data_IF_805498180609
#
_entry.id   IF_805498180609
#
_cell.length_a   1.000
_cell.length_b   1.000
_cell.length_c   1.000
_cell.angle_alpha   90.00
_cell.angle_beta   90.00
_cell.angle_gamma   90.00
#
_symmetry.space_group_name_H-M   'P 1'
#
loop_
_entity.id
_entity.type
_entity.pdbx_description
1 polymer ?
#
# COMPACT_ATOMS: atom_id res chain seq x y z
N UNK A 1 -0.25 21.96 -24.07
CA UNK A 1 -0.06 21.20 -25.52
C UNK A 1 1.25 20.43 -25.21
N UNK A 2 1.76 19.60 -25.46
CA UNK A 2 2.86 18.79 -25.41
C UNK A 2 2.85 17.87 -26.95
N UNK A 3 4.39 17.81 -27.36
CA UNK A 3 4.40 16.88 -28.69
C UNK A 3 5.47 16.12 -28.77
N UNK A 4 5.60 14.95 -29.24
CA UNK A 4 6.73 14.27 -29.82
C UNK A 4 7.12 14.27 -30.74
N UNK A 5 8.38 14.33 -31.30
CA UNK A 5 9.05 13.88 -32.58
C UNK A 5 9.68 12.59 -32.54
N UNK A 6 8.74 11.87 -33.82
CA UNK A 6 9.21 10.64 -33.99
C UNK A 6 9.83 9.93 -35.18
N UNK A 7 10.47 9.62 -35.19
CA UNK A 7 11.37 8.46 -36.59
C UNK A 7 11.05 6.91 -36.27
N UNK A 8 10.34 6.96 -37.14
CA UNK A 8 10.26 5.44 -37.76
C UNK A 8 9.66 5.25 -36.33
N UNK A 9 8.77 5.56 -35.65
CA UNK A 9 7.74 4.67 -34.87
C UNK A 9 8.33 5.22 -33.68
N UNK A 10 9.29 5.94 -33.32
CA UNK A 10 10.02 5.90 -32.35
C UNK A 10 10.05 7.21 -31.73
N UNK A 11 10.00 7.66 -30.90
CA UNK A 11 9.98 9.08 -29.74
C UNK A 11 11.52 9.14 -29.56
N UNK A 12 12.04 10.59 -30.24
CA UNK A 12 13.22 10.78 -30.37
C UNK A 12 13.62 11.91 -29.36
N UNK A 13 12.85 12.88 -29.52
CA UNK A 13 12.21 13.61 -28.09
C UNK A 13 10.83 13.86 -28.11
N UNK A 14 10.69 14.89 -26.62
CA UNK A 14 9.10 15.50 -26.77
C UNK A 14 9.29 16.56 -25.68
N UNK A 15 8.03 17.69 -25.89
CA UNK A 15 7.83 19.03 -24.67
C UNK A 15 7.33 19.73 -25.00
N UNK A 16 6.91 20.58 -24.99
CA UNK A 16 6.14 22.07 -25.36
C UNK A 16 6.93 22.83 -26.62
N UNK A 17 6.16 23.18 -27.31
CA UNK A 17 6.73 24.07 -28.59
C UNK A 17 7.33 24.60 -28.37
N UNK A 18 8.09 25.34 -27.32
CA UNK A 18 8.99 26.51 -26.69
C UNK A 18 10.27 25.43 -26.80
N UNK A 19 10.32 24.14 -26.24
CA UNK A 19 11.21 23.30 -25.98
C UNK A 19 11.91 22.45 -27.17
N UNK A 20 10.73 22.39 -28.17
CA UNK A 20 11.22 21.72 -29.43
C UNK A 20 11.78 22.45 -30.65
N UNK A 21 10.73 24.29 -30.80
CA UNK A 21 11.35 24.55 -31.65
C UNK A 21 12.15 25.87 -30.68
N UNK A 22 12.78 26.34 -30.20
CA UNK A 22 13.27 27.64 -29.20
C UNK A 22 12.94 28.94 -30.21
N UNK A 23 13.11 28.92 -31.62
CA UNK A 23 13.46 29.98 -32.34
C UNK A 23 12.05 30.16 -33.41
N UNK A 24 11.41 29.72 -32.94
CA UNK A 24 10.31 29.76 -33.87
C UNK A 24 8.74 30.10 -33.17
N UNK A 25 8.15 31.27 -33.15
CA UNK A 25 6.98 31.82 -32.92
C UNK A 25 5.37 30.89 -33.52
N UNK A 26 4.55 30.57 -33.20
CA UNK A 26 3.35 29.95 -33.38
C UNK A 26 2.38 30.96 -32.95
N UNK A 27 1.59 30.78 -33.25
CA UNK A 27 -0.12 31.58 -32.71
C UNK A 27 -0.32 30.83 -32.02
N UNK A 28 -1.13 31.81 -30.85
CA UNK A 28 -2.12 31.37 -29.87
C UNK A 28 -1.85 29.63 -29.60
N UNK A 29 -2.88 28.99 -30.81
CA UNK A 29 -3.10 27.51 -30.77
C UNK A 29 -2.09 26.87 -30.47
N UNK A 30 -0.56 26.85 -30.90
CA UNK A 30 0.48 26.59 -31.04
C UNK A 30 0.93 25.87 -32.41
N UNK A 31 1.71 24.76 -32.90
CA UNK A 31 1.64 24.37 -34.11
C UNK A 31 0.34 23.99 -34.88
N UNK A 32 0.82 24.35 -36.03
CA UNK A 32 -0.64 24.09 -37.27
C UNK A 32 -0.33 22.31 -37.47
N UNK A 33 -0.94 21.73 -37.76
CA UNK A 33 -1.06 20.29 -38.23
C UNK A 33 -0.04 20.12 -39.90
N UNK A 34 0.23 21.11 -40.67
CA UNK A 34 1.53 21.05 -41.50
C UNK A 34 2.37 21.19 -41.30
N UNK A 35 3.11 22.08 -40.22
CA UNK A 35 4.10 22.41 -39.35
C UNK A 35 4.53 21.34 -38.70
N UNK A 36 3.43 20.52 -37.70
CA UNK A 36 3.54 19.28 -37.15
C UNK A 36 4.10 18.00 -38.38
N UNK A 37 3.51 17.80 -39.62
CA UNK A 37 3.61 17.03 -40.64
C UNK A 37 5.39 17.03 -40.94
N UNK A 38 5.45 18.40 -41.10
CA UNK A 38 6.87 18.52 -41.82
C UNK A 38 8.08 18.63 -40.95
N UNK A 39 7.28 18.87 -39.66
CA UNK A 39 8.72 18.18 -38.58
C UNK A 39 8.75 16.48 -38.13
N UNK A 40 7.89 15.68 -38.76
CA UNK A 40 7.45 14.80 -37.73
C UNK A 40 7.14 14.66 -36.54
N UNK A 41 6.15 15.56 -36.37
CA UNK A 41 5.59 15.62 -34.95
C UNK A 41 4.64 15.40 -34.61
N UNK A 42 3.82 15.03 -33.58
CA UNK A 42 2.63 14.66 -33.28
C UNK A 42 2.44 15.21 -31.70
N UNK A 43 1.33 15.58 -31.79
CA UNK A 43 0.66 16.05 -30.25
C UNK A 43 0.39 14.75 -29.67
N UNK A 44 0.91 14.67 -28.18
CA UNK A 44 0.65 13.87 -26.96
C UNK A 44 -0.72 13.95 -26.33
N UNK A 45 -1.27 12.30 -26.38
CA UNK A 45 -2.60 12.82 -25.85
C UNK A 45 -2.20 12.37 -24.54
N UNK A 46 -3.67 12.89 -23.58
CA UNK A 46 -3.78 12.49 -22.43
C UNK A 46 -4.88 11.41 -22.32
N UNK A 47 -5.56 10.76 -23.08
CA UNK A 47 -6.52 10.36 -23.20
C UNK A 47 -6.72 8.96 -23.57
N UNK A 48 -5.32 8.48 -22.97
CA UNK A 48 -5.66 7.03 -23.73
C UNK A 48 -6.80 5.92 -23.13
N UNK A 49 -6.84 4.55 -24.05
CA UNK A 49 -7.95 4.26 -23.97
C UNK A 49 -8.53 3.16 -22.56
N UNK A 50 -9.32 3.68 -21.62
CA UNK A 50 -9.45 2.54 -20.38
C UNK A 50 -10.98 2.62 -19.98
N UNK A 51 -11.11 2.05 -19.12
CA UNK A 51 -12.15 1.31 -18.68
C UNK A 51 -12.70 2.11 -17.14
N UNK A 52 -13.46 2.96 -17.03
CA UNK A 52 -13.50 3.84 -15.95
C UNK A 52 -14.07 3.39 -14.74
N UNK A 53 -14.92 2.05 -14.85
CA UNK A 53 -15.36 1.24 -14.05
C UNK A 53 -14.27 0.47 -13.20
N UNK A 54 -13.45 0.50 -13.58
CA UNK A 54 -12.24 -0.77 -13.31
C UNK A 54 -11.01 0.00 -13.27
N UNK A 55 -10.47 1.07 -13.82
CA UNK A 55 -9.33 2.00 -14.60
C UNK A 55 -9.33 3.07 -13.99
N UNK A 56 -8.19 3.59 -14.07
CA UNK A 56 -8.10 4.74 -13.70
C UNK A 56 -6.72 5.11 -14.94
N UNK A 57 -6.41 6.65 -15.32
CA UNK A 57 -5.49 6.98 -15.82
C UNK A 57 -4.56 7.71 -15.60
N UNK A 58 -3.18 6.97 -15.35
CA UNK A 58 -1.56 7.41 -14.72
C UNK A 58 -0.78 8.22 -15.71
N UNK A 59 -0.11 9.29 -15.54
CA UNK A 59 0.80 9.42 -16.07
C UNK A 59 2.18 8.56 -16.10
N UNK A 60 2.64 8.88 -17.55
CA UNK A 60 3.51 7.71 -17.68
C UNK A 60 4.67 8.66 -18.51
N UNK A 61 5.71 7.76 -19.09
CA UNK A 61 6.35 8.06 -20.08
C UNK A 61 6.08 8.06 -21.21
N UNK A 62 6.21 9.02 -22.56
CA UNK A 62 5.03 9.13 -23.27
C UNK A 62 5.75 7.78 -23.93
N UNK A 63 4.58 7.28 -24.63
CA UNK A 63 4.50 5.70 -25.71
C UNK A 63 3.96 6.03 -26.58
N UNK A 64 3.99 5.00 -28.32
CA UNK A 64 3.77 4.98 -29.38
C UNK A 64 2.20 3.56 -29.34
N UNK A 65 1.23 4.46 -29.46
CA UNK A 65 0.35 3.33 -29.89
C UNK A 65 -0.61 3.28 -30.73
N UNK A 66 -1.26 2.59 -31.92
CA UNK A 66 -1.26 2.61 -33.21
C UNK A 66 -1.37 4.10 -33.91
N UNK A 67 -0.07 4.42 -33.83
CA UNK A 67 0.46 5.29 -34.83
C UNK A 67 -0.09 6.81 -33.73
N UNK A 68 -0.49 7.05 -32.41
CA UNK A 68 -0.88 7.85 -31.31
C UNK A 68 0.51 8.13 -30.39
N UNK A 69 0.56 9.11 -30.16
CA UNK A 69 1.10 9.25 -28.82
C UNK A 69 0.67 9.56 -27.42
N UNK A 70 1.11 9.13 -26.51
CA UNK A 70 0.17 8.62 -25.09
C UNK A 70 1.43 9.10 -24.00
N UNK A 71 0.76 10.31 -23.49
CA UNK A 71 1.47 9.85 -21.93
C UNK A 71 0.86 9.83 -20.74
N UNK A 72 -0.17 8.87 -20.86
CA UNK A 72 -1.13 8.54 -19.98
C UNK A 72 -1.58 6.43 -20.52
N UNK A 73 -1.42 6.12 -18.78
CA UNK A 73 -1.65 4.41 -19.13
C UNK A 73 -3.04 4.29 -17.97
N UNK A 74 -3.61 3.09 -19.00
CA UNK A 74 -4.61 2.34 -17.73
C UNK A 74 -4.17 1.79 -17.08
N UNK A 75 -4.30 2.20 -15.51
CA UNK A 75 -4.41 1.12 -14.67
C UNK A 75 -5.25 0.85 -13.52
N UNK A 76 -5.12 -0.42 -12.64
CA UNK A 76 -6.49 -0.88 -12.37
C UNK A 76 -6.71 0.08 -10.97
N UNK A 77 -7.77 0.61 -10.45
CA UNK A 77 -8.16 1.00 -9.25
C UNK A 77 -7.75 -0.25 -8.61
N UNK A 78 -7.22 0.55 -7.52
CA UNK A 78 -6.56 -0.60 -6.54
C UNK A 78 -7.45 0.05 -5.32
N UNK A 79 -8.62 -0.66 -4.56
CA UNK A 79 -9.40 -0.15 -3.46
C UNK A 79 -8.38 0.27 -2.63
N UNK A 80 -8.51 1.36 -1.46
CA UNK A 80 -7.99 1.36 -0.25
C UNK A 80 -7.71 0.26 0.24
N UNK A 81 -6.60 0.63 1.07
CA UNK A 81 -6.35 -1.07 2.41
C UNK A 81 -6.76 -0.64 2.94
N UNK A 82 -7.81 -1.54 3.84
CA UNK A 82 -8.57 -1.84 4.87
C UNK A 82 -7.88 -0.77 6.28
N UNK A 83 -8.48 -0.05 6.65
CA UNK A 83 -7.50 0.93 7.86
C UNK A 83 -7.70 -0.50 9.38
N UNK A 84 -6.54 -0.55 9.58
CA UNK A 84 -6.91 -1.49 10.91
C UNK A 84 -7.58 -0.83 12.32
N UNK A 85 -8.47 -2.52 12.67
CA UNK A 85 -9.29 -1.79 13.78
C UNK A 85 -8.98 -2.43 14.73
N UNK A 86 -8.20 -1.01 15.49
CA UNK A 86 -7.43 -1.61 17.30
C UNK A 86 -8.46 -1.52 17.96
N UNK A 87 -9.15 -0.94 18.18
CA UNK A 87 -10.08 -0.46 18.87
C UNK A 87 -11.07 -2.33 19.17
N UNK A 88 -11.56 -2.62 18.46
CA UNK A 88 -12.57 -4.21 18.15
C UNK A 88 -11.68 -5.03 18.74
N UNK A 89 -10.43 -4.70 18.02
CA UNK A 89 -8.83 -5.99 18.90
C UNK A 89 -8.90 -5.80 20.12
N UNK A 90 -8.61 -4.94 20.26
CA UNK A 90 -8.64 -4.18 21.54
C UNK A 90 -9.77 -4.65 22.78
N UNK A 91 -10.80 -4.14 22.40
CA UNK A 91 -12.17 -5.23 23.04
C UNK A 91 -12.49 -6.30 23.25
N UNK A 92 -12.14 -7.18 22.22
CA UNK A 92 -12.01 -8.76 22.22
C UNK A 92 -10.97 -9.27 23.01
N UNK A 93 -9.80 -8.41 23.06
CA UNK A 93 -8.84 -8.94 23.94
C UNK A 93 -8.92 -8.96 25.41
N UNK A 94 -9.97 -7.84 25.75
CA UNK A 94 -10.06 -7.50 27.23
C UNK A 94 -11.16 -8.41 27.72
N UNK A 95 -12.28 -8.85 26.22
CA UNK A 95 -13.15 -9.74 27.39
C UNK A 95 -13.01 -11.11 27.10
N UNK A 96 -11.73 -11.70 26.59
CA UNK A 96 -11.64 -12.57 26.79
C UNK A 96 -11.02 -13.79 27.31
N UNK A 97 -12.25 -14.85 27.88
CA UNK A 97 -11.39 -15.38 29.39
C UNK A 97 -10.47 -16.33 29.31
N UNK A 98 -10.10 -16.56 27.82
CA UNK A 98 -8.85 -17.16 27.51
C UNK A 98 -7.71 -16.60 27.35
N UNK A 99 -7.94 -15.14 27.32
CA UNK A 99 -6.60 -13.87 27.70
C UNK A 99 -6.67 -14.48 28.62
N UNK A 100 -7.71 -14.29 29.62
CA UNK A 100 -7.83 -13.56 31.22
C UNK A 100 -7.14 -14.58 32.04
N UNK A 101 -7.10 -16.01 31.53
CA UNK A 101 -6.97 -17.13 32.23
C UNK A 101 -5.58 -17.12 31.99
N UNK A 102 -5.04 -17.59 30.95
CA UNK A 102 -3.81 -17.10 30.02
C UNK A 102 -2.47 -16.71 31.33
N UNK A 103 -2.80 -14.81 31.37
CA UNK A 103 -2.09 -14.37 32.20
C UNK A 103 -2.55 -14.18 33.76
N UNK A 104 -3.49 -15.29 34.12
CA UNK A 104 -3.45 -15.60 35.34
C UNK A 104 -2.54 -16.60 35.48
N UNK A 105 -2.33 -17.74 34.93
CA UNK A 105 -1.69 -18.41 34.92
C UNK A 105 -0.25 -18.50 34.75
N UNK A 106 0.61 -17.46 33.84
CA UNK A 106 1.56 -16.75 33.62
C UNK A 106 2.02 -16.40 34.61
N UNK A 107 0.78 -15.69 35.27
CA UNK A 107 1.64 -14.25 36.80
C UNK A 107 2.03 -15.13 37.79
N UNK A 108 1.52 -16.33 37.90
CA UNK A 108 1.56 -17.87 39.01
C UNK A 108 2.89 -18.49 38.82
N UNK A 109 3.11 -18.36 37.71
CA UNK A 109 4.77 -19.30 37.18
C UNK A 109 5.73 -17.95 36.87
N UNK A 110 5.51 -17.13 37.86
CA UNK A 110 6.47 -15.52 37.78
C UNK A 110 6.80 -14.66 36.06
N UNK A 111 5.63 -15.10 35.69
CA UNK A 111 5.84 -13.81 34.19
C UNK A 111 4.74 -12.42 34.78
N UNK A 112 5.51 -11.96 35.76
CA UNK A 112 4.64 -11.00 35.98
C UNK A 112 5.34 -9.43 35.11
N UNK A 113 6.48 -9.70 35.62
CA UNK A 113 7.26 -8.75 34.32
C UNK A 113 6.27 -8.58 32.44
N UNK A 114 5.93 -9.30 32.02
CA UNK A 114 5.78 -9.73 30.86
C UNK A 114 3.84 -9.57 30.43
N UNK A 115 3.65 -10.27 31.34
CA UNK A 115 2.21 -9.57 32.01
C UNK A 115 1.76 -8.00 31.65
N UNK A 116 2.44 -7.08 32.58
CA UNK A 116 2.45 -5.94 33.40
C UNK A 116 2.93 -5.47 31.82
N UNK A 117 3.92 -5.41 31.30
CA UNK A 117 4.54 -5.06 29.68
C UNK A 117 3.48 -4.93 28.33
N UNK A 118 2.59 -5.82 28.32
CA UNK A 118 1.70 -6.33 27.73
C UNK A 118 1.11 -4.92 27.16
N UNK A 119 0.19 -4.33 28.11
CA UNK A 119 -0.16 -3.37 27.60
C UNK A 119 0.74 -2.06 26.80
N UNK A 120 1.74 -1.87 27.06
CA UNK A 120 2.43 -0.77 26.62
C UNK A 120 3.02 -1.10 25.24
N UNK A 121 3.72 -2.43 25.38
CA UNK A 121 3.99 -3.32 24.06
C UNK A 121 2.70 -3.32 22.80
N UNK A 122 1.72 -3.40 23.00
CA UNK A 122 0.34 -3.37 22.41
C UNK A 122 0.03 -1.68 21.85
N UNK A 123 0.19 -1.09 22.82
CA UNK A 123 0.54 0.63 21.95
C UNK A 123 1.52 0.55 21.19
N UNK A 124 3.11 0.08 21.29
CA UNK A 124 3.78 0.51 20.46
C UNK A 124 3.68 -0.48 19.00
N UNK A 125 2.99 -1.56 19.06
CA UNK A 125 2.58 -2.53 17.86
C UNK A 125 1.53 -1.60 17.45
N UNK A 126 0.35 -0.59 17.48
CA UNK A 126 -0.29 -0.04 17.02
C UNK A 126 0.63 1.24 16.26
N UNK A 127 1.56 1.44 16.59
CA UNK A 127 2.89 2.71 16.19
C UNK A 127 3.39 1.94 15.51
N UNK A 128 3.33 0.83 14.91
CA UNK A 128 3.84 -0.32 13.99
C UNK A 128 5.39 -1.10 14.71
N UNK A 129 5.58 -1.00 15.39
CA UNK A 129 6.83 -1.97 16.19
C UNK A 129 6.00 -3.11 17.21
N UNK A 130 5.59 -4.40 16.52
CA UNK A 130 5.06 -5.43 17.32
C UNK A 130 6.41 -6.27 17.55
N UNK A 131 7.69 -5.62 17.54
CA UNK A 131 8.76 -6.45 18.26
C UNK A 131 8.54 -6.98 19.82
N UNK A 132 8.10 -5.54 20.65
CA UNK A 132 7.98 -5.72 22.25
C UNK A 132 7.15 -6.80 22.58
N UNK A 133 5.63 -6.07 21.20
CA UNK A 133 4.50 -6.90 21.98
C UNK A 133 4.89 -8.78 21.91
N UNK A 134 5.49 -8.99 20.91
CA UNK A 134 6.19 -10.55 20.57
C UNK A 134 6.46 -11.15 21.41
N UNK A 135 7.75 -10.29 21.87
CA UNK A 135 9.07 -10.52 23.01
C UNK A 135 7.81 -10.95 24.35
N UNK A 136 6.54 -9.67 25.01
CA UNK A 136 5.70 -9.84 25.85
C UNK A 136 4.85 -11.15 25.74
N UNK A 137 4.20 -11.42 24.62
CA UNK A 137 3.35 -12.03 24.40
C UNK A 137 3.76 -13.54 24.47
N UNK A 138 4.88 -13.90 23.59
CA UNK A 138 5.32 -15.07 23.69
C UNK A 138 5.78 -16.07 25.30
N UNK A 139 6.48 -14.55 26.10
CA UNK A 139 6.87 -14.89 27.25
C UNK A 139 5.34 -15.82 27.66
N UNK A 140 3.74 -14.39 28.34
CA UNK A 140 2.71 -14.98 28.60
C UNK A 140 1.74 -16.19 27.84
N UNK A 141 2.18 -16.53 26.85
CA UNK A 141 1.64 -17.56 26.04
C UNK A 141 2.41 -19.10 26.58
N UNK A 142 3.86 -18.45 26.70
CA UNK A 142 4.86 -20.33 27.28
C UNK A 142 4.63 -20.37 28.75
N UNK A 143 4.57 -19.44 29.55
CA UNK A 143 4.57 -19.37 31.25
C UNK A 143 3.01 -19.68 31.88
N UNK A 144 1.97 -19.19 30.81
CA UNK A 144 0.86 -18.87 30.83
C UNK A 144 -0.27 -20.53 29.91
N UNK A 145 1.00 -21.20 29.67
CA UNK A 145 0.46 -22.40 28.99
C UNK A 145 -0.98 -22.10 27.98
N UNK A 146 -1.08 -20.88 26.92
CA UNK A 146 -2.08 -20.96 26.43
C UNK A 146 -2.61 -21.78 25.30
N UNK A 147 -3.97 -21.92 25.23
CA UNK A 147 -4.16 -23.19 24.01
C UNK A 147 -4.00 -23.06 22.69
N UNK A 148 -3.77 -23.91 21.62
CA UNK A 148 -3.48 -23.37 20.49
C UNK A 148 -4.69 -22.69 20.15
N UNK A 149 -5.77 -23.12 20.38
CA UNK A 149 -6.85 -22.60 20.17
C UNK A 149 -7.25 -20.67 20.30
N UNK A 150 -6.96 -20.66 21.26
CA UNK A 150 -7.27 -19.09 21.87
C UNK A 150 -6.08 -18.52 20.91
N UNK A 151 -5.01 -19.16 20.53
CA UNK A 151 -3.79 -18.13 19.64
C UNK A 151 -4.45 -18.41 18.41
N UNK A 152 -5.33 -19.06 18.04
CA UNK A 152 -6.05 -19.17 16.32
C UNK A 152 -6.98 -18.38 16.77
N UNK A 153 -7.50 -18.28 17.46
CA UNK A 153 -8.57 -17.73 17.77
C UNK A 153 -8.50 -15.73 17.66
N UNK A 154 -7.57 -15.58 18.57
CA UNK A 154 -6.40 -14.15 18.10
C UNK A 154 -6.26 -13.51 17.06
N UNK A 155 -5.42 -14.51 16.69
CA UNK A 155 -4.95 -14.61 15.22
C UNK A 155 -6.03 -13.83 14.37
N UNK A 156 -7.08 -15.12 14.43
CA UNK A 156 -8.44 -14.49 13.13
C UNK A 156 -8.95 -13.71 13.59
N UNK A 157 -8.94 -12.84 14.72
CA UNK A 157 -9.38 -11.53 15.17
C UNK A 157 -8.96 -10.83 14.82
N UNK A 158 -7.41 -10.87 14.94
CA UNK A 158 -6.87 -9.83 14.15
C UNK A 158 -6.98 -9.71 12.59
N UNK A 159 -7.10 -10.81 12.06
CA UNK A 159 -7.08 -10.65 10.47
C UNK A 159 -8.40 -10.18 9.93
N UNK A 160 -9.63 -10.58 10.98
CA UNK A 160 -11.33 -9.73 11.12
C UNK A 160 -11.14 -8.23 11.05
N UNK A 161 -10.04 -7.90 12.18
CA UNK A 161 -9.86 -6.54 12.24
C UNK A 161 -8.61 -5.89 11.23
N UNK A 162 -8.20 -6.18 10.32
CA UNK A 162 -7.22 -6.40 9.61
C UNK A 162 -5.81 -5.32 10.00
N UNK A 163 -5.94 -6.24 10.64
CA UNK A 163 -4.26 -5.28 11.60
C UNK A 163 -2.99 -6.03 10.44
N UNK A 164 -2.07 -5.57 10.95
CA UNK A 164 -0.94 -5.64 10.14
C UNK A 164 -0.01 -6.90 9.79
N UNK A 165 0.02 -7.44 9.27
CA UNK A 165 0.63 -9.01 8.88
C UNK A 165 1.70 -9.14 10.18
N UNK A 166 2.39 -8.12 10.12
CA UNK A 166 3.59 -8.07 10.95
C UNK A 166 2.89 -8.88 12.47
N UNK A 167 1.63 -7.76 13.08
CA UNK A 167 1.33 -7.70 14.77
C UNK A 167 0.56 -9.28 14.57
N UNK A 168 0.03 -9.99 13.21
CA UNK A 168 -0.51 -11.06 12.96
C UNK A 168 0.28 -12.29 13.10
N UNK A 169 1.52 -12.21 12.88
CA UNK A 169 2.66 -12.76 12.84
C UNK A 169 2.78 -13.10 14.18
N UNK A 170 3.65 -11.56 14.82
CA UNK A 170 3.70 -11.73 16.90
C UNK A 170 2.36 -12.11 17.53
N UNK A 171 1.53 -12.44 16.83
CA UNK A 171 0.32 -13.50 18.06
C UNK A 171 1.09 -14.88 17.96
N UNK A 172 1.54 -15.36 16.87
CA UNK A 172 2.18 -16.87 16.95
C UNK A 172 3.34 -16.70 17.38
N UNK A 173 3.58 -17.09 18.51
CA UNK A 173 4.83 -17.18 19.18
C UNK A 173 5.61 -18.54 18.41
N UNK A 174 6.83 -18.45 18.43
CA UNK A 174 7.92 -19.85 17.40
C UNK A 174 7.83 -20.51 18.86
N UNK A 175 7.02 -21.74 18.74
CA UNK A 175 7.00 -23.06 19.27
C UNK A 175 8.77 -23.44 19.51
N UNK A 176 9.09 -23.41 19.80
CA UNK A 176 10.65 -23.70 20.23
C UNK A 176 10.72 -25.44 20.18
#
# INVERSE_FOLDING_TARGET
>A
MTYAILTADTITTHGSASVLWPHTSFAAGGPNASFLADAGAVTIRSDAAYDPATETLQPCEPYVLDGQVFDTIAAPIVPPAPTPDWATFRGSLLISPGVAATMAAARQAGCEPGVTALPVALEKAQQGDPGDFAACWGLVVRDGQAPAELIAELVATAEACHLPAAFVAALQPAVP
#
